data_IF_205299843749
#
_entry.id   IF_205299843749
#
_cell.length_a   1.000
_cell.length_b   1.000
_cell.length_c   1.000
_cell.angle_alpha   90.00
_cell.angle_beta   90.00
_cell.angle_gamma   90.00
#
_symmetry.space_group_name_H-M   'P 1'
#
loop_
_entity.id
_entity.type
_entity.pdbx_description
1 polymer ?
#
# COMPACT_ATOMS: atom_id res chain seq x y z
N UNK A 1 17.72 2.83 -43.14
CA UNK A 1 16.38 3.46 -42.48
C UNK A 1 15.64 1.95 -42.61
N UNK A 2 15.22 2.14 -41.53
CA UNK A 2 14.08 0.81 -40.82
C UNK A 2 14.61 0.44 -39.87
N UNK A 3 13.85 0.77 -38.57
CA UNK A 3 13.56 0.02 -37.23
C UNK A 3 12.14 0.29 -37.38
N UNK A 4 10.92 -0.65 -37.41
CA UNK A 4 9.97 -0.68 -37.26
C UNK A 4 9.56 -1.73 -36.14
N UNK A 5 9.68 -1.21 -34.65
CA UNK A 5 8.73 -2.47 -33.67
C UNK A 5 7.53 -2.24 -32.80
N UNK A 6 6.84 -2.97 -33.98
CA UNK A 6 5.32 -2.87 -32.99
C UNK A 6 5.37 -3.45 -32.37
N UNK A 7 4.33 -3.58 -30.87
CA UNK A 7 3.97 -4.12 -30.11
C UNK A 7 5.17 -4.94 -28.97
N UNK A 8 5.44 -4.06 -27.79
CA UNK A 8 5.34 -4.99 -26.89
C UNK A 8 4.57 -4.29 -25.44
N UNK A 9 3.10 -5.14 -25.16
CA UNK A 9 2.26 -4.48 -23.79
C UNK A 9 2.79 -3.83 -22.91
N UNK A 10 2.96 -2.66 -22.95
CA UNK A 10 3.22 -1.25 -22.19
C UNK A 10 1.96 -1.33 -20.98
N UNK A 11 1.94 -1.89 -19.79
CA UNK A 11 1.67 -1.85 -19.22
C UNK A 11 2.61 -0.86 -17.95
N UNK A 12 2.12 0.65 -18.62
CA UNK A 12 3.03 1.82 -17.86
C UNK A 12 2.05 1.77 -16.45
N UNK A 13 2.95 0.83 -15.40
CA UNK A 13 2.79 1.20 -14.16
C UNK A 13 3.05 2.23 -13.98
N UNK A 14 2.61 3.71 -13.56
CA UNK A 14 3.17 4.95 -13.92
C UNK A 14 4.70 4.94 -12.57
N UNK A 15 5.41 5.81 -12.84
CA UNK A 15 6.69 5.67 -11.52
C UNK A 15 6.38 6.13 -10.25
N UNK A 16 5.02 6.39 -10.02
CA UNK A 16 4.26 6.89 -8.91
C UNK A 16 3.47 5.39 -8.17
N UNK A 17 2.51 4.43 -9.04
CA UNK A 17 2.22 2.89 -8.61
C UNK A 17 2.76 2.23 -7.81
N UNK A 18 4.31 2.22 -7.74
CA UNK A 18 4.68 1.49 -6.82
C UNK A 18 4.38 2.48 -5.47
N UNK A 19 4.37 3.15 -5.02
CA UNK A 19 3.40 4.07 -3.48
C UNK A 19 2.65 2.84 -3.33
N UNK A 20 1.45 3.10 -3.98
CA UNK A 20 0.67 2.19 -3.37
C UNK A 20 0.65 0.73 -3.67
N UNK A 21 1.53 -0.29 -4.38
CA UNK A 21 2.40 -0.91 -4.09
C UNK A 21 2.73 -1.71 -3.23
N UNK A 22 3.80 -1.04 -2.26
CA UNK A 22 4.21 -0.63 -0.96
C UNK A 22 3.76 -0.31 -0.20
N UNK A 23 2.24 0.29 -0.45
CA UNK A 23 1.09 0.42 1.06
C UNK A 23 0.30 -0.45 1.39
N UNK A 24 0.44 -1.84 0.52
CA UNK A 24 -0.39 -3.05 0.86
C UNK A 24 0.22 -4.06 1.58
N UNK A 25 1.75 -3.51 1.99
CA UNK A 25 2.53 -4.76 2.63
C UNK A 25 2.12 -5.04 3.78
N UNK A 26 0.53 -5.11 4.33
CA UNK A 26 0.70 -5.30 5.39
C UNK A 26 0.92 -6.73 5.97
N UNK A 27 1.80 -7.12 7.14
CA UNK A 27 2.22 -7.80 7.38
C UNK A 27 1.03 -9.37 6.89
N UNK A 28 1.74 -10.66 6.49
CA UNK A 28 1.35 -11.70 6.43
C UNK A 28 0.69 -12.24 8.07
N UNK A 29 -0.30 -12.39 7.93
CA UNK A 29 -1.42 -12.57 8.83
C UNK A 29 -2.05 -12.21 9.98
N UNK A 30 -2.18 -10.55 9.37
CA UNK A 30 -2.92 -9.97 10.03
C UNK A 30 -4.03 -9.38 9.06
N UNK A 31 -5.42 -9.25 9.43
CA UNK A 31 -6.63 -8.84 9.12
C UNK A 31 -6.57 -7.85 8.61
N UNK A 32 -7.24 -7.09 7.44
CA UNK A 32 -7.59 -6.02 6.82
C UNK A 32 -7.90 -4.92 7.76
N UNK A 33 -9.12 -5.28 8.54
CA UNK A 33 -9.47 -4.60 9.49
C UNK A 33 -8.28 -4.75 10.26
N UNK A 34 -8.02 -5.29 10.72
CA UNK A 34 -6.89 -5.36 12.02
C UNK A 34 -6.28 -3.99 11.79
N UNK A 35 -5.28 -4.08 10.50
CA UNK A 35 -4.21 -2.94 10.06
C UNK A 35 -4.77 -1.67 9.70
N UNK A 36 -6.23 -1.87 9.44
CA UNK A 36 -6.76 -0.21 9.10
C UNK A 36 -7.64 -0.03 10.34
N UNK A 37 -7.57 -0.50 11.50
CA UNK A 37 -7.93 0.11 12.87
C UNK A 37 -6.10 0.18 13.60
N UNK A 38 -4.91 -0.30 13.37
CA UNK A 38 -3.47 0.15 13.70
C UNK A 38 -3.04 1.23 13.22
N UNK A 39 -3.57 1.41 11.72
CA UNK A 39 -3.51 3.08 11.19
C UNK A 39 -4.37 4.22 11.62
N UNK A 40 -5.76 3.62 11.82
CA UNK A 40 -6.29 4.72 12.62
C UNK A 40 -7.40 5.75 11.71
N UNK A 41 -7.43 4.57 10.44
CA UNK A 41 -8.60 4.48 9.42
C UNK A 41 -9.23 3.65 8.96
N UNK A 42 -10.50 3.68 8.26
CA UNK A 42 -11.63 2.84 8.04
C UNK A 42 -10.73 1.69 6.92
N UNK A 43 -11.73 0.95 7.07
CA UNK A 43 -11.53 -0.38 5.86
C UNK A 43 -11.75 0.06 4.85
N UNK A 44 -12.35 0.58 4.45
CA UNK A 44 -13.03 1.23 3.33
C UNK A 44 -11.83 2.18 2.48
N UNK A 45 -11.29 3.08 3.54
CA UNK A 45 -10.03 3.77 2.97
C UNK A 45 -9.21 3.27 3.12
N UNK A 46 -8.53 2.00 3.58
CA UNK A 46 -7.67 1.08 3.31
C UNK A 46 -7.69 0.31 1.59
N UNK A 47 -8.60 -0.25 2.12
CA UNK A 47 -9.51 -0.57 0.87
C UNK A 47 -9.33 0.52 -0.86
N UNK A 48 -9.44 1.75 -0.63
CA UNK A 48 -8.89 2.43 -1.40
C UNK A 48 -7.89 2.91 -1.88
N UNK A 49 -6.99 2.66 -0.97
CA UNK A 49 -5.83 2.76 -1.27
C UNK A 49 -4.65 1.49 -1.72
N UNK A 50 -5.21 0.16 -1.35
CA UNK A 50 -4.89 -0.99 -1.95
C UNK A 50 -5.28 -1.24 -3.55
N UNK A 51 -6.43 -0.49 -3.94
CA UNK A 51 -6.60 -0.43 -5.17
C UNK A 51 -6.42 0.45 -5.85
N UNK A 52 -5.49 1.68 -5.84
CA UNK A 52 -5.13 2.66 -5.91
C UNK A 52 -6.16 3.89 -6.39
N UNK A 53 -7.38 3.82 -5.74
CA UNK A 53 -8.25 4.47 -6.16
C UNK A 53 -8.03 5.98 -5.22
N UNK A 54 -7.26 6.07 -4.16
CA UNK A 54 -6.83 7.10 -3.45
C UNK A 54 -5.05 6.66 -2.81
N UNK A 55 -4.66 7.59 -2.44
CA UNK A 55 -3.55 7.65 -1.63
C UNK A 55 -3.40 8.17 -0.32
N UNK A 56 -3.00 7.02 0.79
CA UNK A 56 -2.34 8.02 1.64
C UNK A 56 -1.72 9.16 1.32
N UNK A 57 -2.26 9.51 2.65
CA UNK A 57 -1.30 11.48 3.04
C UNK A 57 -0.46 11.72 4.12
N UNK A 58 -0.07 12.96 4.42
CA UNK A 58 0.78 12.78 5.68
C UNK A 58 1.08 11.83 6.43
N UNK A 59 0.82 11.65 7.81
CA UNK A 59 0.74 10.60 8.81
C UNK A 59 0.81 9.40 8.67
N UNK A 60 -0.46 9.04 7.43
CA UNK A 60 -0.58 7.92 6.94
C UNK A 60 0.87 7.13 5.98
N UNK A 61 1.31 7.95 5.49
CA UNK A 61 2.73 7.67 4.21
C UNK A 61 3.40 7.07 5.47
N UNK A 62 3.47 7.82 6.25
CA UNK A 62 4.32 7.44 7.23
C UNK A 62 4.39 6.37 7.98
N UNK A 63 3.66 6.27 8.28
CA UNK A 63 3.01 4.96 9.10
C UNK A 63 2.91 3.57 8.20
N UNK A 64 2.75 3.70 6.77
CA UNK A 64 3.16 2.83 6.01
C UNK A 64 4.92 2.06 5.89
N UNK A 65 5.51 3.39 5.30
CA UNK A 65 6.78 3.65 5.45
C UNK A 65 7.40 2.69 6.72
N UNK A 66 6.86 2.92 7.91
CA UNK A 66 7.27 2.09 9.07
C UNK A 66 6.72 1.01 9.15
N UNK A 67 5.77 0.57 8.90
CA UNK A 67 5.69 -0.61 8.68
C UNK A 67 5.59 -1.60 7.90
N UNK A 68 5.91 -1.33 6.51
CA UNK A 68 7.19 -1.66 5.72
C UNK A 68 8.72 -1.92 6.33
N UNK A 69 9.64 -1.13 6.78
CA UNK A 69 10.75 -1.07 7.33
C UNK A 69 10.66 -2.00 8.39
N UNK A 70 9.83 -1.85 9.59
CA UNK A 70 9.89 -2.50 10.77
C UNK A 70 8.85 -3.36 11.01
N UNK A 71 8.08 -3.94 10.45
CA UNK A 71 6.81 -5.07 10.51
C UNK A 71 6.75 -5.39 11.58
N UNK A 72 7.86 -5.90 12.80
CA UNK A 72 7.62 -6.05 13.81
C UNK A 72 7.13 -4.65 14.81
N UNK A 73 7.26 -3.70 14.69
CA UNK A 73 6.80 -2.97 15.26
C UNK A 73 5.03 -3.05 15.44
N UNK A 74 4.59 -3.36 14.40
CA UNK A 74 3.25 -3.76 14.03
C UNK A 74 2.50 -5.29 15.09
N UNK A 75 3.78 -6.02 15.79
CA UNK A 75 3.29 -7.12 16.17
C UNK A 75 3.12 -6.88 17.59
N UNK A 76 3.74 -5.79 18.41
CA UNK A 76 3.39 -5.39 19.44
C UNK A 76 2.32 -4.02 19.64
N UNK A 77 1.30 -4.13 18.81
CA UNK A 77 0.28 -3.50 18.47
C UNK A 77 -0.92 -3.99 19.09
N UNK A 78 -1.49 -3.64 19.92
CA UNK A 78 -3.00 -4.67 19.23
C UNK A 78 -4.10 -3.69 18.53
N UNK A 79 -5.10 -4.10 17.67
CA UNK A 79 -5.89 -3.69 17.22
C UNK A 79 -6.51 -3.16 18.34
N UNK A 80 -6.79 -1.78 18.20
CA UNK A 80 -8.03 -1.18 19.64
C UNK A 80 -9.50 -2.07 18.92
N UNK A 81 -10.14 -2.76 20.25
CA UNK A 81 -11.01 -3.65 20.41
C UNK A 81 -11.91 -2.66 20.20
#
# INVERSE_FOLDING_TARGET
MANRNPTLFHISVPQHAWDALRLSARPRGIAQSAFASLLGVSVRTYQDWEQGRRNPTGAAQTLLRVAVQHPEALQDLQPAV
#
